data_IF_551866718202
#
_entry.id   IF_551866718202
#
_cell.length_a   1.000
_cell.length_b   1.000
_cell.length_c   1.000
_cell.angle_alpha   90.00
_cell.angle_beta   90.00
_cell.angle_gamma   90.00
#
_symmetry.space_group_name_H-M   'P 1'
#
loop_
_entity.id
_entity.type
_entity.pdbx_description
1 polymer ?
#
# COMPACT_ATOMS: atom_id res chain seq x y z
N UNK A 1 -7.03 -22.87 12.91
CA UNK A 1 -5.75 -22.87 13.66
C UNK A 1 -5.23 -22.55 14.91
N UNK A 2 -4.62 -23.54 15.85
CA UNK A 2 -4.58 -22.98 17.00
C UNK A 2 -3.93 -21.66 17.11
N UNK A 3 -3.87 -20.81 18.27
CA UNK A 3 -3.16 -19.76 18.50
C UNK A 3 -2.11 -19.88 19.19
N UNK A 4 -1.08 -19.13 18.82
CA UNK A 4 0.29 -19.45 19.30
C UNK A 4 0.76 -19.33 20.71
N UNK A 5 1.25 -20.44 21.38
CA UNK A 5 1.77 -19.94 22.98
C UNK A 5 1.96 -18.77 23.34
N UNK A 6 3.31 -18.10 22.51
CA UNK A 6 3.58 -16.88 22.45
C UNK A 6 3.26 -15.45 21.33
N UNK A 7 3.28 -14.44 21.87
CA UNK A 7 2.95 -13.24 20.98
C UNK A 7 4.50 -13.72 19.92
N UNK A 8 3.56 -13.34 18.38
CA UNK A 8 4.95 -13.49 17.40
C UNK A 8 4.67 -12.01 17.09
N UNK A 9 6.55 -11.80 16.73
CA UNK A 9 6.40 -10.28 16.24
C UNK A 9 7.28 -10.59 14.20
N UNK A 10 6.75 -9.99 13.48
CA UNK A 10 6.85 -10.10 12.07
C UNK A 10 7.88 -8.77 12.06
N UNK A 11 9.01 -8.93 11.47
CA UNK A 11 9.86 -7.36 11.39
C UNK A 11 9.78 -7.65 9.56
N UNK A 12 9.89 -6.34 9.06
CA UNK A 12 9.80 -6.44 8.08
C UNK A 12 12.10 -5.85 7.63
N UNK A 13 12.34 -7.41 6.99
CA UNK A 13 14.18 -6.70 7.06
C UNK A 13 14.24 -5.89 5.50
N UNK A 14 13.54 -6.68 4.88
CA UNK A 14 13.93 -5.81 3.46
C UNK A 14 12.03 -5.69 2.67
N UNK A 15 12.23 -4.32 1.93
CA UNK A 15 10.70 -3.42 1.27
C UNK A 15 11.59 -3.56 0.13
N UNK A 16 10.15 -4.84 -0.46
CA UNK A 16 10.14 -5.24 -1.98
C UNK A 16 9.79 -3.98 -2.66
N UNK A 17 10.29 -3.83 -4.38
CA UNK A 17 9.97 -3.27 -4.90
C UNK A 17 8.42 -2.91 -5.14
N UNK A 18 7.83 -1.50 -5.04
CA UNK A 18 6.19 -0.95 -5.21
C UNK A 18 5.72 -1.74 -6.54
N UNK A 19 6.45 -2.06 -7.74
CA UNK A 19 5.94 -2.35 -8.39
C UNK A 19 5.60 -4.19 -8.57
N UNK A 20 6.48 -4.93 -7.38
CA UNK A 20 5.96 -6.19 -7.24
C UNK A 20 4.74 -6.04 -6.50
N UNK A 21 4.18 -5.50 -5.82
CA UNK A 21 2.84 -5.35 -4.93
C UNK A 21 1.65 -5.15 -6.07
N UNK A 22 0.96 -6.33 -5.48
CA UNK A 22 -0.68 -6.80 -6.21
C UNK A 22 -1.36 -5.78 -6.43
N UNK A 23 -2.35 -5.79 -6.74
CA UNK A 23 -3.59 -4.51 -6.94
C UNK A 23 -3.94 -5.34 -5.63
N UNK A 24 -4.77 -4.12 -4.71
CA UNK A 24 -5.86 -4.13 -3.90
C UNK A 24 -7.06 -5.04 -4.27
N UNK A 25 -7.11 -5.61 -3.28
CA UNK A 25 -8.54 -6.64 -3.70
C UNK A 25 -9.81 -5.68 -3.36
N UNK A 26 -10.33 -4.68 -4.40
CA UNK A 26 -11.42 -4.03 -4.63
C UNK A 26 -12.76 -4.37 -4.68
N UNK A 27 -12.43 -5.74 -5.10
CA UNK A 27 -13.59 -6.53 -5.10
C UNK A 27 -14.58 -7.67 -3.99
N UNK A 28 -12.79 -7.14 -2.92
CA UNK A 28 -13.78 -7.54 -1.51
C UNK A 28 -14.49 -6.39 -0.87
N UNK A 29 -14.74 -5.43 -1.24
CA UNK A 29 -15.33 -4.53 -0.69
C UNK A 29 -16.30 -3.60 -1.35
N UNK A 30 -17.25 -2.72 -1.06
CA UNK A 30 -18.21 -2.25 -1.96
C UNK A 30 -18.08 -1.25 -2.11
N UNK A 31 -16.92 -0.60 -3.16
CA UNK A 31 -16.64 0.67 -3.46
C UNK A 31 -17.67 1.54 -3.20
N UNK A 32 -19.05 1.17 -3.63
CA UNK A 32 -19.85 2.55 -3.67
C UNK A 32 -20.28 3.15 -2.15
N UNK A 33 -19.88 2.66 -0.65
CA UNK A 33 -20.04 2.67 0.41
C UNK A 33 -19.13 3.62 1.11
N UNK A 34 -18.30 4.03 0.09
CA UNK A 34 -17.01 5.05 0.70
C UNK A 34 -17.50 6.50 -0.03
N UNK A 35 -16.68 7.16 0.04
CA UNK A 35 -17.07 8.84 -0.35
C UNK A 35 -15.57 9.10 -1.35
N UNK A 36 -14.70 8.57 -0.95
CA UNK A 36 -13.28 8.69 -2.15
C UNK A 36 -12.83 7.03 -2.15
N UNK A 37 -12.44 6.98 -3.36
CA UNK A 37 -11.37 6.07 -3.55
C UNK A 37 -9.46 6.46 -3.62
N UNK A 38 -9.06 5.31 -2.75
CA UNK A 38 -7.34 6.09 -2.38
C UNK A 38 -6.56 5.05 -3.64
N UNK A 39 -5.46 5.30 -4.27
CA UNK A 39 -4.57 4.32 -5.37
C UNK A 39 -3.06 5.34 -4.44
N UNK A 40 -2.14 4.10 -4.30
CA UNK A 40 -0.89 4.35 -3.75
C UNK A 40 0.22 4.35 -4.99
N UNK A 41 0.19 5.21 -5.20
CA UNK A 41 1.46 5.13 -6.66
C UNK A 41 3.13 5.02 -6.11
N UNK A 42 3.40 5.81 -5.00
CA UNK A 42 4.41 5.64 -4.28
C UNK A 42 4.40 5.24 -2.67
N UNK A 43 5.75 4.76 -2.07
CA UNK A 43 5.87 4.73 -1.00
C UNK A 43 7.39 5.04 -0.30
N UNK A 44 7.82 5.56 0.84
CA UNK A 44 8.55 5.93 0.91
C UNK A 44 8.87 7.68 0.79
N UNK A 45 9.73 8.61 1.51
CA UNK A 45 9.92 9.71 1.45
C UNK A 45 11.45 10.08 1.56
N UNK A 46 12.10 10.61 0.77
CA UNK A 46 13.54 11.83 1.32
C UNK A 46 13.55 12.70 2.39
N UNK A 47 12.67 13.03 2.51
CA UNK A 47 12.49 14.69 3.61
C UNK A 47 12.38 14.10 5.04
N UNK A 48 13.16 15.29 5.43
CA UNK A 48 13.26 15.09 7.00
C UNK A 48 12.40 15.80 7.91
N UNK A 49 11.49 15.54 7.46
CA UNK A 49 9.96 16.83 7.80
C UNK A 49 10.02 16.26 9.49
N UNK A 50 9.90 17.42 10.62
CA UNK A 50 9.90 16.86 12.29
C UNK A 50 8.14 16.27 12.60
N UNK A 51 8.02 16.09 11.84
CA UNK A 51 6.47 16.16 11.76
C UNK A 51 5.85 15.00 10.90
N UNK A 52 6.78 14.18 9.98
CA UNK A 52 6.60 12.80 9.14
C UNK A 52 6.90 11.69 9.42
N UNK A 53 5.95 11.22 9.73
CA UNK A 53 6.47 9.31 10.16
C UNK A 53 6.92 8.49 8.80
N UNK A 54 6.67 9.20 7.64
CA UNK A 54 6.66 8.41 6.08
C UNK A 54 8.45 8.10 5.93
N UNK A 55 9.21 8.55 6.58
CA UNK A 55 10.51 7.99 6.19
C UNK A 55 10.79 6.67 7.23
N UNK A 56 10.34 6.96 8.38
CA UNK A 56 10.40 5.80 9.43
C UNK A 56 9.64 4.56 9.21
N UNK A 57 8.25 4.82 8.58
CA UNK A 57 7.80 3.87 8.45
C UNK A 57 8.12 3.36 6.77
N UNK A 58 8.22 4.09 5.54
CA UNK A 58 7.98 3.48 4.76
C UNK A 58 9.61 3.73 3.80
N UNK A 59 10.40 3.95 4.67
CA UNK A 59 12.20 4.30 4.41
C UNK A 59 11.98 5.61 3.65
N UNK A 60 13.45 5.94 3.70
CA UNK A 60 13.82 7.10 2.97
C UNK A 60 13.97 7.00 1.46
N UNK A 61 14.02 6.06 0.66
CA UNK A 61 13.56 6.09 -0.38
C UNK A 61 12.67 5.51 -1.67
N UNK A 62 11.86 6.57 -2.23
CA UNK A 62 10.46 6.79 -2.73
C UNK A 62 10.56 5.55 -3.65
N UNK A 63 9.50 4.38 -3.70
CA UNK A 63 9.09 3.16 -4.65
C UNK A 63 8.54 3.58 -5.14
N UNK A 64 8.09 3.23 -6.51
CA UNK A 64 7.30 3.90 -7.26
C UNK A 64 6.82 2.45 -7.97
N UNK A 65 5.25 2.74 -8.28
CA UNK A 65 4.67 1.52 -9.04
C UNK A 65 4.84 2.03 -10.67
N UNK A 66 4.51 1.06 -11.31
CA UNK A 66 4.50 1.17 -12.87
C UNK A 66 3.31 1.94 -13.50
N UNK A 67 2.95 2.81 -14.44
CA UNK A 67 2.29 3.39 -14.91
C UNK A 67 1.07 2.64 -14.81
N UNK A 68 0.88 1.59 -15.71
CA UNK A 68 -0.38 0.38 -16.18
C UNK A 68 -0.57 -0.35 -14.77
N UNK A 69 0.03 -0.43 -13.45
CA UNK A 69 -0.37 -0.48 -12.03
C UNK A 69 -1.30 0.37 -11.51
N UNK A 70 -0.89 1.67 -11.84
CA UNK A 70 -2.00 2.39 -11.95
C UNK A 70 -3.48 2.41 -12.42
N UNK A 71 -3.08 2.57 -13.55
CA UNK A 71 -4.11 2.59 -14.30
C UNK A 71 -5.37 1.57 -14.53
N UNK A 72 -4.96 0.28 -13.64
CA UNK A 72 -5.60 -1.05 -13.66
C UNK A 72 -6.18 -0.94 -12.43
N UNK A 73 -5.37 -0.47 -11.21
CA UNK A 73 -6.44 0.11 -10.20
C UNK A 73 -7.33 1.14 -10.07
N UNK A 74 -6.97 2.15 -11.18
CA UNK A 74 -8.46 3.21 -11.16
C UNK A 74 -9.34 2.59 -12.02
N UNK A 75 -9.05 1.44 -12.66
CA UNK A 75 -10.05 0.76 -13.42
C UNK A 75 -10.92 -0.37 -12.87
N UNK A 76 -10.46 -0.78 -11.56
CA UNK A 76 -10.62 -1.44 -10.67
C UNK A 76 -11.46 -1.13 -9.95
N UNK A 77 -11.54 0.33 -9.53
CA UNK A 77 -12.11 1.25 -8.60
C UNK A 77 -13.28 1.63 -9.45
N UNK A 78 -13.22 2.30 -10.67
CA UNK A 78 -14.09 2.01 -11.09
C UNK A 78 -15.43 1.38 -11.82
N UNK A 79 -14.96 0.21 -11.66
CA UNK A 79 -15.91 -0.99 -12.10
C UNK A 79 -16.56 -1.34 -10.92
N UNK A 80 -16.25 -0.74 -10.02
CA UNK A 80 -16.21 -0.69 -8.22
C UNK A 80 -18.12 -0.14 -8.27
N UNK A 81 -17.77 0.81 -9.06
CA UNK A 81 -19.49 1.74 -8.80
C UNK A 81 -18.75 3.22 -8.89
#
# INVERSE_FOLDING_TARGET
>A
VPRPERQMSFRTTEKLPLDQFPVPAYGNIRVMDYLLGSVQFSSGCPFTCEFCDIPALYGRNPRLKRPEQIIRELDELADGG
#
